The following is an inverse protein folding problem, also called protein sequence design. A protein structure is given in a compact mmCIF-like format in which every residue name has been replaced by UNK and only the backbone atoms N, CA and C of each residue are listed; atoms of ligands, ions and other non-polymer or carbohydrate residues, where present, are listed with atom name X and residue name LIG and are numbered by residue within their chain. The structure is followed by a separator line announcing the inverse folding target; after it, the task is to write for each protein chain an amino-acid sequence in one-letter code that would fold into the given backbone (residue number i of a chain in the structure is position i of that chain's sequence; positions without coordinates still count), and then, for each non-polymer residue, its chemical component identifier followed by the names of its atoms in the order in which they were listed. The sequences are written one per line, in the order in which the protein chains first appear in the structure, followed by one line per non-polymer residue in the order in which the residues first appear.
data_IF_268494801651
#
_entry.id   IF_268494801651
#
_cell.length_a   1.000
_cell.length_b   1.000
_cell.length_c   1.000
_cell.angle_alpha   90.00
_cell.angle_beta   90.00
_cell.angle_gamma   90.00
#
_symmetry.space_group_name_H-M   'P 1'
#
loop_
_entity.id
_entity.type
_entity.pdbx_description
1 polymer ?
#
# COMPACT_ATOMS: atom_id res chain seq x y z
N UNK A 1 -10.52 -7.55 -16.57
CA UNK A 1 -10.56 -5.83 -16.33
C UNK A 1 -11.22 -4.77 -15.06
N UNK A 2 -12.09 -6.39 -14.70
CA UNK A 2 -13.65 -6.00 -13.65
C UNK A 2 -13.28 -5.51 -12.01
N UNK A 3 -12.22 -5.60 -12.08
CA UNK A 3 -11.69 -5.61 -10.30
C UNK A 3 -11.16 -3.93 -10.33
N UNK A 4 -10.89 -3.24 -11.40
CA UNK A 4 -10.95 -1.69 -11.56
C UNK A 4 -12.06 -0.92 -11.93
N UNK A 5 -12.90 -1.88 -11.78
CA UNK A 5 -14.30 -1.15 -12.73
C UNK A 5 -14.99 -0.04 -11.50
N UNK A 6 -15.09 1.41 -11.77
CA UNK A 6 -15.54 1.84 -9.98
C UNK A 6 -16.64 2.56 -11.51
N UNK A 7 -18.22 2.45 -11.07
CA UNK A 7 -19.05 3.07 -11.90
C UNK A 7 -19.43 4.67 -11.34
N UNK A 8 -19.17 5.44 -11.62
CA UNK A 8 -19.43 6.79 -11.09
C UNK A 8 -20.27 7.58 -12.27
N UNK A 9 -20.89 8.78 -11.71
CA UNK A 9 -21.19 9.69 -12.68
C UNK A 9 -20.33 11.03 -12.92
N UNK A 10 -19.75 11.08 -14.10
CA UNK A 10 -18.96 12.15 -14.85
C UNK A 10 -19.48 13.64 -14.41
N UNK A 11 -20.41 13.85 -15.20
CA UNK A 11 -21.21 15.26 -15.15
C UNK A 11 -22.20 15.52 -13.61
N UNK A 12 -22.60 14.51 -12.49
CA UNK A 12 -22.44 15.28 -11.43
C UNK A 12 -21.40 15.61 -10.63
N UNK A 13 -20.07 14.25 -10.91
CA UNK A 13 -18.95 15.24 -10.46
C UNK A 13 -17.89 16.15 -10.68
N UNK A 14 -18.37 16.46 -12.07
CA UNK A 14 -18.27 17.91 -12.71
C UNK A 14 -18.70 19.22 -12.05
N UNK A 15 -20.45 18.73 -11.57
CA UNK A 15 -21.18 19.98 -11.02
C UNK A 15 -20.52 20.04 -9.71
N UNK A 16 -19.70 19.07 -9.04
CA UNK A 16 -19.38 18.98 -7.59
C UNK A 16 -18.36 19.68 -7.80
N UNK A 17 -17.37 19.98 -8.54
CA UNK A 17 -16.11 20.37 -8.88
C UNK A 17 -16.41 22.11 -9.32
N UNK A 18 -17.48 22.20 -10.35
CA UNK A 18 -17.84 23.55 -10.43
C UNK A 18 -18.54 24.27 -9.87
N UNK A 19 -19.00 23.31 -8.81
CA UNK A 19 -19.62 24.62 -7.61
C UNK A 19 -18.72 24.39 -6.06
N UNK A 20 -17.41 24.43 -6.21
CA UNK A 20 -16.79 24.76 -4.98
C UNK A 20 -16.32 26.01 -5.12
N UNK A 21 -16.23 26.87 -3.96
CA UNK A 21 -15.97 28.32 -3.98
C UNK A 21 -14.43 28.59 -4.24
N UNK A 22 -13.59 27.54 -4.51
CA UNK A 22 -12.31 28.13 -4.95
C UNK A 22 -12.13 27.81 -6.31
N UNK A 23 -12.86 27.50 -6.99
CA UNK A 23 -12.68 27.74 -8.62
C UNK A 23 -14.19 28.00 -9.25
N UNK A 24 -15.46 27.85 -8.85
CA UNK A 24 -16.60 28.74 -8.93
C UNK A 24 -16.75 28.72 -10.71
N UNK A 25 -16.37 28.12 -11.14
CA UNK A 25 -16.08 27.83 -12.69
C UNK A 25 -16.76 26.23 -13.47
N UNK A 26 -16.87 26.46 -14.82
CA UNK A 26 -17.25 25.35 -15.33
C UNK A 26 -15.84 24.07 -15.51
N UNK A 27 -16.23 22.54 -15.66
CA UNK A 27 -14.80 22.28 -16.21
C UNK A 27 -14.66 21.94 -17.36
N UNK A 28 -13.10 22.38 -18.28
CA UNK A 28 -13.35 22.45 -19.59
C UNK A 28 -12.61 21.34 -20.15
N UNK A 29 -11.53 20.59 -19.51
CA UNK A 29 -10.81 19.71 -19.20
C UNK A 29 -10.82 18.51 -18.68
N UNK A 30 -11.00 17.54 -19.01
CA UNK A 30 -10.53 16.07 -17.63
C UNK A 30 -9.61 15.09 -18.27
N UNK A 31 -8.42 14.98 -17.88
CA UNK A 31 -7.36 14.06 -17.94
C UNK A 31 -7.40 12.39 -17.41
N UNK A 32 -7.61 11.54 -17.86
CA UNK A 32 -7.44 10.19 -17.21
C UNK A 32 -5.94 10.12 -16.53
N UNK A 33 -5.55 10.24 -15.05
CA UNK A 33 -4.44 9.29 -14.22
C UNK A 33 -4.54 8.77 -13.98
N UNK A 34 -4.21 7.24 -14.38
CA UNK A 34 -4.74 5.92 -13.77
C UNK A 34 -3.84 5.33 -12.71
N UNK A 35 -4.39 5.43 -11.33
CA UNK A 35 -3.58 4.61 -10.47
C UNK A 35 -4.23 3.05 -10.00
N UNK A 36 -3.40 2.23 -9.15
CA UNK A 36 -3.58 0.88 -8.91
C UNK A 36 -5.20 1.06 -8.44
N UNK A 37 -4.85 1.89 -7.36
CA UNK A 37 -6.22 1.26 -6.10
C UNK A 37 -7.27 2.60 -6.26
N UNK A 38 -7.14 3.28 -6.80
CA UNK A 38 -8.44 4.54 -7.33
C UNK A 38 -7.88 4.79 -9.11
N UNK A 39 -9.28 5.21 -9.19
CA UNK A 39 -9.30 5.86 -10.69
C UNK A 39 -9.15 7.62 -10.47
N UNK A 40 -8.08 8.59 -11.00
CA UNK A 40 -7.49 9.73 -10.64
C UNK A 40 -7.92 10.47 -12.03
N UNK A 41 -8.46 11.51 -11.92
CA UNK A 41 -9.04 12.41 -12.47
C UNK A 41 -8.59 13.45 -12.51
N UNK A 42 -7.43 13.96 -13.53
CA UNK A 42 -7.14 15.55 -13.40
C UNK A 42 -8.48 16.45 -14.38
N UNK A 43 -9.31 17.29 -13.38
CA UNK A 43 -9.88 18.30 -14.03
C UNK A 43 -9.29 19.31 -13.70
N UNK A 44 -9.15 20.38 -14.93
CA UNK A 44 -9.47 21.39 -15.58
C UNK A 44 -10.13 22.24 -15.31
N UNK A 45 -10.30 23.41 -14.92
CA UNK A 45 -11.61 24.81 -15.07
C UNK A 45 -11.21 25.48 -15.92
N UNK A 46 -12.58 26.44 -16.48
CA UNK A 46 -12.27 27.48 -17.04
C UNK A 46 -11.33 28.63 -16.57
N UNK A 47 -10.67 28.95 -15.63
CA UNK A 47 -10.39 29.79 -15.14
C UNK A 47 -8.67 29.36 -15.20
N UNK A 48 -8.53 28.48 -15.66
CA UNK A 48 -7.02 27.52 -15.35
C UNK A 48 -7.06 26.98 -14.15
N UNK A 49 -7.81 27.19 -12.76
CA UNK A 49 -7.54 26.21 -12.05
C UNK A 49 -7.68 24.36 -11.87
N UNK A 50 -6.53 23.81 -11.50
CA UNK A 50 -6.83 22.27 -11.57
C UNK A 50 -6.61 21.51 -10.35
N UNK A 51 -7.28 20.68 -10.52
CA UNK A 51 -7.77 19.83 -9.22
C UNK A 51 -7.85 18.46 -9.47
N UNK A 52 -7.40 17.40 -8.61
CA UNK A 52 -6.81 16.31 -8.72
C UNK A 52 -8.59 15.38 -8.47
N UNK A 53 -9.35 15.04 -8.52
CA UNK A 53 -10.64 13.73 -8.29
C UNK A 53 -10.05 12.85 -8.07
N UNK A 54 -10.32 11.87 -7.00
CA UNK A 54 -9.79 10.67 -6.57
C UNK A 54 -10.95 9.75 -6.31
N UNK A 55 -11.18 8.86 -6.77
CA UNK A 55 -12.58 7.92 -6.73
C UNK A 55 -11.40 6.29 -6.03
N UNK A 56 -12.00 5.88 -5.11
CA UNK A 56 -11.54 4.41 -4.78
C UNK A 56 -12.07 3.06 -5.61
N UNK A 57 -11.52 2.54 -6.06
CA UNK A 57 -12.02 1.38 -6.96
C UNK A 57 -12.99 0.32 -5.47
N UNK A 58 -14.11 0.11 -5.50
CA UNK A 58 -14.72 -0.42 -4.48
C UNK A 58 -14.33 -2.25 -4.11
N UNK A 59 -13.94 -2.33 -4.98
CA UNK A 59 -13.48 -4.12 -5.16
C UNK A 59 -11.81 -4.29 -4.82
N UNK A 60 -11.30 -3.03 -4.21
CA UNK A 60 -9.99 -2.94 -4.07
C UNK A 60 -9.40 -2.72 -2.85
N UNK A 61 -10.32 -1.75 -2.32
CA UNK A 61 -10.72 -0.75 -1.45
C UNK A 61 -11.94 -0.70 -0.48
N UNK A 62 -11.84 -0.89 0.74
CA UNK A 62 -13.04 -0.91 1.87
C UNK A 62 -13.35 0.25 1.65
N UNK A 63 -14.74 0.16 1.18
CA UNK A 63 -16.05 1.59 1.06
C UNK A 63 -15.93 1.95 2.52
N UNK A 64 -16.16 3.48 2.03
CA UNK A 64 -16.37 4.55 3.14
C UNK A 64 -15.55 5.27 3.87
N UNK A 65 -14.62 4.46 4.67
CA UNK A 65 -13.69 4.00 5.61
C UNK A 65 -12.17 4.48 5.09
N UNK A 66 -11.71 4.62 3.84
CA UNK A 66 -10.38 4.92 3.39
C UNK A 66 -10.46 6.22 2.91
N UNK A 67 -11.68 6.59 1.91
CA UNK A 67 -12.06 7.88 2.18
C UNK A 67 -11.80 8.43 3.28
N UNK A 68 -12.59 8.67 4.23
CA UNK A 68 -12.97 9.26 5.61
C UNK A 68 -11.33 9.38 6.28
N UNK A 69 -10.85 8.27 5.91
CA UNK A 69 -9.14 8.33 6.71
C UNK A 69 -8.62 9.03 5.65
N UNK A 70 -7.98 8.81 4.58
CA UNK A 70 -7.11 9.46 3.99
C UNK A 70 -7.52 10.64 4.18
N UNK A 71 -8.77 12.04 3.98
CA UNK A 71 -8.89 13.01 4.00
C UNK A 71 -8.75 13.74 5.78
N UNK A 72 -9.05 12.63 6.85
CA UNK A 72 -8.22 13.23 7.63
C UNK A 72 -6.88 13.16 8.23
N UNK A 73 -6.28 12.39 7.47
CA UNK A 73 -4.64 11.98 8.16
C UNK A 73 -4.00 13.14 7.04
N UNK A 74 -4.74 13.80 5.91
CA UNK A 74 -4.22 14.97 5.24
C UNK A 74 -4.42 16.21 6.12
N UNK A 75 -5.99 16.17 6.33
CA UNK A 75 -6.15 17.41 7.40
C UNK A 75 -4.90 17.43 8.63
N UNK A 76 -4.94 16.15 9.35
CA UNK A 76 -4.00 16.25 10.44
C UNK A 76 -2.54 16.78 10.27
N UNK A 77 -2.06 16.34 9.73
CA UNK A 77 -0.66 16.64 8.65
C UNK A 77 -0.45 17.87 8.15
N UNK A 78 -1.60 18.39 7.54
CA UNK A 78 -1.43 20.37 7.61
C UNK A 78 -1.44 20.79 8.40
N UNK A 79 -2.08 20.40 9.32
CA UNK A 79 -2.43 20.66 10.99
C UNK A 79 -0.83 21.09 11.78
N UNK A 80 -0.40 19.86 11.74
CA UNK A 80 0.68 20.02 12.74
C UNK A 80 1.89 19.71 12.00
N UNK A 81 2.08 19.72 11.11
CA UNK A 81 3.62 19.60 10.52
C UNK A 81 3.35 21.05 9.23
N UNK A 82 4.88 21.28 8.50
CA UNK A 82 5.08 22.35 7.66
C UNK A 82 5.06 21.21 6.52
N UNK A 83 4.75 19.75 6.25
CA UNK A 83 4.97 18.94 5.12
C UNK A 83 4.03 19.34 4.21
N UNK A 84 4.35 19.73 3.07
CA UNK A 84 3.49 19.96 1.82
C UNK A 84 2.44 18.95 1.47
N UNK A 85 1.26 19.15 1.99
CA UNK A 85 0.00 18.38 1.49
C UNK A 85 -0.79 18.54 0.38
N UNK A 86 -1.18 17.80 -0.31
CA UNK A 86 -2.29 18.09 -1.35
C UNK A 86 -3.72 18.66 -0.05
N UNK A 87 -4.08 20.14 -0.59
CA UNK A 87 -5.16 21.19 0.15
C UNK A 87 -6.07 19.90 -0.19
N UNK A 88 -7.41 19.23 0.50
CA UNK A 88 -8.79 18.85 0.32
C UNK A 88 -9.49 20.12 -0.17
N UNK A 89 -10.25 19.96 -0.85
CA UNK A 89 -11.15 20.95 -1.51
C UNK A 89 -12.80 20.54 -1.17
N UNK A 90 -13.25 19.08 -1.24
CA UNK A 90 -14.18 18.62 -1.08
C UNK A 90 -13.71 16.80 -1.02
N UNK A 91 -15.19 16.36 -0.45
CA UNK A 91 -14.60 14.94 -0.52
C UNK A 91 -16.24 14.29 0.07
N UNK A 92 -16.74 12.95 -0.55
CA UNK A 92 -17.51 12.32 0.21
C UNK A 92 -17.46 10.88 0.34
N UNK A 93 -17.61 10.24 1.57
CA UNK A 93 -17.44 8.88 1.74
C UNK A 93 -18.84 8.25 1.13
N UNK A 94 -19.75 8.71 0.91
CA UNK A 94 -21.41 8.14 0.96
C UNK A 94 -21.71 7.81 -0.65
N UNK A 95 -21.55 6.35 -1.77
CA UNK A 95 -22.00 6.16 -2.63
C UNK A 95 -22.60 6.42 -2.96
N UNK A 96 -23.88 6.56 -2.27
CA UNK A 96 -25.59 7.04 -2.26
C UNK A 96 -25.91 8.10 -3.00
N UNK A 97 -25.11 9.07 -3.20
CA UNK A 97 -25.60 10.21 -3.30
C UNK A 97 -24.99 10.39 -4.91
N UNK A 98 -25.00 11.64 -5.65
CA UNK A 98 -25.40 11.83 -7.01
C UNK A 98 -24.04 10.98 -7.68
N UNK A 99 -23.30 11.57 -7.33
CA UNK A 99 -21.71 10.86 -8.09
C UNK A 99 -21.72 9.23 -8.69
N UNK A 100 -22.36 8.45 -7.46
CA UNK A 100 -22.53 7.14 -7.32
C UNK A 100 -20.85 6.52 -6.74
N UNK A 101 -20.48 7.26 -6.64
CA UNK A 101 -19.16 6.68 -5.88
C UNK A 101 -18.20 7.64 -5.01
N UNK A 102 -17.06 7.13 -3.76
CA UNK A 102 -16.64 8.10 -2.62
C UNK A 102 -15.97 8.81 -3.92
N UNK A 103 -15.43 10.35 -3.00
CA UNK A 103 -14.58 10.69 -4.19
C UNK A 103 -13.52 11.98 -2.95
N UNK A 104 -12.85 12.02 -3.41
CA UNK A 104 -12.08 13.21 -2.85
C UNK A 104 -11.48 14.30 -3.92
N UNK A 105 -11.78 15.50 -3.84
CA UNK A 105 -11.22 16.55 -4.61
C UNK A 105 -10.30 17.33 -3.76
N UNK A 106 -9.05 17.19 -4.09
CA UNK A 106 -7.79 17.77 -4.06
C UNK A 106 -7.10 19.12 -4.73
N UNK A 107 -6.41 19.81 -4.50
CA UNK A 107 -5.47 20.76 -5.35
C UNK A 107 -4.50 19.76 -5.57
N UNK A 108 -4.27 20.64 -6.86
CA UNK A 108 -2.95 19.96 -8.07
C UNK A 108 -1.93 20.18 -7.13
N UNK A 109 -1.04 19.20 -6.80
CA UNK A 109 0.22 19.48 -6.40
C UNK A 109 1.30 19.96 -7.11
N UNK A 110 1.77 21.20 -6.59
CA UNK A 110 2.68 21.48 -7.34
C UNK A 110 4.74 21.34 -7.30
N UNK A 111 4.75 20.88 -8.80
CA UNK A 111 6.13 19.78 -8.95
C UNK A 111 6.49 19.28 -9.96
N UNK A 112 7.44 18.70 -10.12
CA UNK A 112 7.93 17.15 -11.21
C UNK A 112 7.90 15.91 -10.21
N UNK A 113 7.80 15.15 -10.69
CA UNK A 113 7.94 13.79 -9.98
C UNK A 113 9.04 13.68 -10.05
N UNK A 114 9.98 13.09 -8.41
CA UNK A 114 10.95 13.38 -8.80
C UNK A 114 11.94 12.07 -9.46
N UNK A 115 11.00 11.03 -9.70
CA UNK A 115 11.50 9.65 -10.81
C UNK A 115 11.75 10.71 -12.28
N UNK A 116 11.28 11.56 -13.00
CA UNK A 116 11.87 11.97 -14.30
C UNK A 116 12.53 12.87 -14.11
N UNK A 117 13.25 13.37 -12.74
CA UNK A 117 14.19 14.76 -12.61
C UNK A 117 15.87 13.62 -12.15
N UNK A 118 15.63 12.71 -11.38
CA UNK A 118 16.19 12.18 -10.83
C UNK A 118 17.62 11.87 -11.13
N UNK A 119 17.11 11.29 -12.62
CA UNK A 119 18.76 11.28 -13.46
C UNK A 119 19.21 12.08 -13.64
N UNK A 120 18.74 13.30 -13.66
CA UNK A 120 19.48 14.60 -14.17
C UNK A 120 19.99 15.79 -13.31
N UNK A 121 19.56 14.94 -12.07
CA UNK A 121 20.00 15.47 -10.67
C UNK A 121 21.58 15.48 -10.42
N UNK A 122 22.92 16.19 -10.43
CA UNK A 122 23.92 16.04 -9.81
C UNK A 122 23.74 15.63 -8.37
N UNK A 123 25.16 14.63 -7.81
CA UNK A 123 25.72 14.74 -6.07
C UNK A 123 25.13 15.33 -4.98
N UNK A 124 25.04 16.90 -5.68
CA UNK A 124 24.95 17.71 -4.34
C UNK A 124 23.43 18.21 -4.52
N UNK A 125 22.65 18.00 -5.61
CA UNK A 125 21.32 18.48 -5.58
C UNK A 125 20.32 17.20 -4.63
N UNK A 126 21.16 16.02 -5.07
CA UNK A 126 20.76 14.61 -5.04
C UNK A 126 20.67 14.85 -2.67
N UNK A 127 21.94 15.07 -2.66
CA UNK A 127 22.03 15.08 -1.23
C UNK A 127 21.49 16.48 -0.46
N UNK A 128 20.97 17.49 -0.99
CA UNK A 128 20.31 18.47 -0.56
C UNK A 128 18.70 17.82 -0.52
N UNK A 129 18.03 17.10 -1.57
CA UNK A 129 17.19 16.82 -1.44
C UNK A 129 16.51 15.81 -0.79
N UNK A 130 17.75 14.64 -0.30
CA UNK A 130 17.60 13.78 0.83
C UNK A 130 17.88 14.83 2.15
N UNK A 131 18.46 15.31 2.71
CA UNK A 131 18.29 16.27 3.64
C UNK A 131 16.42 16.90 3.75
N UNK A 132 16.44 17.26 2.92
CA UNK A 132 14.69 17.98 2.93
C UNK A 132 14.18 16.87 3.32
N UNK A 133 14.30 15.50 3.00
CA UNK A 133 13.04 14.74 2.88
C UNK A 133 13.16 14.19 4.09
N UNK A 134 14.15 13.93 5.11
CA UNK A 134 14.96 13.82 6.32
C UNK A 134 14.12 14.33 7.01
N UNK A 135 14.02 15.94 6.69
CA UNK A 135 13.71 16.95 7.91
C UNK A 135 11.79 16.68 7.67
N UNK A 136 11.15 16.13 6.66
CA UNK A 136 9.83 16.29 6.43
C UNK A 136 10.14 14.47 6.96
N UNK A 137 10.09 13.62 7.06
CA UNK A 137 10.15 12.29 8.18
C UNK A 137 10.05 12.79 9.45
N UNK A 138 11.23 13.56 9.68
CA UNK A 138 11.67 13.85 11.26
C UNK A 138 10.16 14.47 11.88
N UNK A 139 9.80 15.26 10.72
CA UNK A 139 7.99 15.61 11.52
C UNK A 139 7.25 14.80 11.35
N UNK A 140 6.96 14.02 10.33
CA UNK A 140 5.92 13.06 10.40
C UNK A 140 5.76 12.15 11.42
N UNK A 141 6.94 11.72 12.05
CA UNK A 141 7.42 11.10 13.02
C UNK A 141 7.36 11.38 14.28
N UNK A 142 6.96 12.45 14.41
CA UNK A 142 7.45 13.37 15.74
C UNK A 142 5.60 13.42 16.37
N UNK A 143 5.18 12.83 15.30
CA UNK A 143 2.95 13.69 15.48
C UNK A 143 3.22 12.29 16.74
N UNK A 144 2.45 13.04 17.76
CA UNK A 144 1.53 11.61 18.97
C UNK A 144 0.45 12.17 18.64
N UNK A 145 0.07 10.64 17.70
CA UNK A 145 -1.50 10.50 17.64
C UNK A 145 -2.47 10.24 19.13
N UNK A 146 -3.41 10.58 18.65
CA UNK A 146 -4.55 10.65 20.02
C UNK A 146 -5.55 9.68 20.61
N UNK A 147 -4.90 8.87 20.06
CA UNK A 147 -5.53 7.31 19.57
C UNK A 147 -4.47 6.34 19.15
N UNK A 148 -5.06 4.83 19.27
CA UNK A 148 -4.58 3.87 18.46
C UNK A 148 -6.12 3.07 17.66
N UNK A 149 -6.01 2.62 16.44
CA UNK A 149 -6.96 2.52 15.92
C UNK A 149 -7.59 2.96 14.19
N UNK A 150 -7.73 2.01 13.50
CA UNK A 150 -7.53 2.29 11.97
C UNK A 150 -8.43 3.89 11.63
N UNK A 151 -7.86 5.04 11.86
CA UNK A 151 -7.67 5.83 10.55
C UNK A 151 -8.08 4.80 9.53
N UNK A 152 -9.57 4.52 8.56
CA UNK A 152 -8.95 3.63 8.29
C UNK A 152 -8.32 3.57 6.34
N UNK A 153 -6.95 3.14 6.51
CA UNK A 153 -5.93 3.26 5.72
C UNK A 153 -5.81 4.21 5.06
N UNK A 154 -4.80 4.97 5.22
CA UNK A 154 -4.16 6.00 4.13
C UNK A 154 -3.22 5.25 3.49
N UNK A 155 -3.50 4.12 2.27
CA UNK A 155 -3.27 3.64 1.23
C UNK A 155 -2.44 4.44 0.06
N UNK A 156 -1.93 5.70 0.99
CA UNK A 156 -1.29 6.66 0.19
C UNK A 156 -0.60 7.53 1.14
N UNK A 157 0.42 7.55 1.59
CA UNK A 157 1.71 8.17 1.78
C UNK A 157 2.87 7.57 0.44
N UNK A 158 2.10 6.70 -0.47
CA UNK A 158 3.37 6.19 -1.00
C UNK A 158 2.57 6.45 -2.94
N UNK A 159 3.18 6.89 -3.49
CA UNK A 159 3.36 7.78 -4.50
C UNK A 159 2.51 9.31 -4.90
N UNK A 160 3.68 10.14 -5.38
CA UNK A 160 5.07 10.30 -5.93
C UNK A 160 6.03 10.30 -5.37
N UNK A 161 6.03 9.53 -4.00
CA UNK A 161 7.24 9.14 -3.57
C UNK A 161 8.02 7.63 -3.81
N UNK A 162 7.87 7.05 -4.89
CA UNK A 162 8.09 5.90 -5.04
C UNK A 162 9.59 5.80 -5.01
N UNK A 163 10.35 6.77 -4.51
CA UNK A 163 12.43 7.05 -4.45
C UNK A 163 12.47 7.18 -2.87
N UNK A 164 12.27 6.00 -2.25
CA UNK A 164 12.65 5.79 -0.87
C UNK A 164 12.46 4.30 -0.43
N UNK A 165 13.38 3.55 -0.97
CA UNK A 165 13.82 2.17 -0.51
C UNK A 165 13.86 2.04 0.65
N UNK A 166 13.56 0.36 1.17
CA UNK A 166 13.58 0.55 3.06
C UNK A 166 14.57 1.05 3.83
N UNK A 167 15.62 1.59 3.81
CA UNK A 167 16.56 2.66 4.31
C UNK A 167 16.07 3.08 5.36
N UNK A 168 14.61 3.31 5.36
CA UNK A 168 14.55 5.02 6.42
C UNK A 168 13.61 4.86 7.77
N UNK A 169 13.67 3.50 7.79
CA UNK A 169 12.78 3.15 9.19
C UNK A 169 13.90 3.08 10.52
N UNK A 170 14.69 4.11 10.57
CA UNK A 170 15.81 4.25 11.37
C UNK A 170 15.36 4.63 12.17
N UNK A 171 14.22 5.36 12.94
CA UNK A 171 13.53 5.06 13.88
C UNK A 171 13.89 3.81 15.48
N UNK A 172 13.79 2.89 14.17
CA UNK A 172 13.60 1.68 15.14
C UNK A 172 15.06 0.79 15.02
N UNK A 173 16.13 1.51 15.13
CA UNK A 173 17.10 0.71 15.24
C UNK A 173 17.45 0.64 16.49
N UNK A 174 16.78 1.04 17.38
CA UNK A 174 16.52 0.69 19.42
C UNK A 174 15.94 0.01 19.53
N UNK A 175 14.48 -0.76 18.66
CA UNK A 175 13.46 -1.85 19.15
C UNK A 175 13.80 -2.78 18.68
N UNK A 176 13.51 -3.82 19.44
CA UNK A 176 13.87 -5.27 19.02
C UNK A 176 13.18 -5.70 17.70
N UNK A 177 13.94 -6.15 16.69
CA UNK A 177 13.13 -6.73 15.55
C UNK A 177 12.52 -7.58 15.65
N UNK A 178 11.86 -8.26 16.39
CA UNK A 178 10.67 -9.02 16.60
C UNK A 178 9.29 -7.86 16.46
N UNK A 179 9.28 -6.65 17.70
CA UNK A 179 8.58 -5.46 17.73
C UNK A 179 8.74 -4.98 16.64
N UNK A 180 9.69 -4.76 15.98
CA UNK A 180 9.28 -4.00 14.66
C UNK A 180 8.77 -4.86 13.53
N UNK A 181 9.08 -6.10 13.10
CA UNK A 181 8.09 -6.95 12.76
C UNK A 181 6.56 -7.19 12.80
N UNK A 182 6.36 -6.91 14.05
CA UNK A 182 5.19 -6.79 14.61
C UNK A 182 4.72 -6.02 14.11
N UNK A 183 4.73 -4.78 13.75
CA UNK A 183 4.27 -3.41 13.54
C UNK A 183 4.06 -3.20 12.11
N UNK A 184 5.24 -3.70 11.36
CA UNK A 184 5.23 -3.38 10.09
C UNK A 184 4.71 -5.17 8.70
N UNK A 185 4.97 -6.09 9.74
CA UNK A 185 4.03 -7.43 9.01
C UNK A 185 2.44 -7.23 9.33
N UNK A 186 2.03 -6.57 10.30
CA UNK A 186 0.60 -6.55 10.26
C UNK A 186 0.21 -6.35 9.26
N UNK A 187 1.01 -5.31 8.17
CA UNK A 187 0.56 -4.95 6.94
C UNK A 187 0.76 -6.13 5.94
N UNK A 188 1.45 -6.77 5.77
CA UNK A 188 1.76 -7.88 4.88
C UNK A 188 1.09 -8.78 5.20
N UNK A 189 0.63 -9.28 6.23
CA UNK A 189 -0.24 -10.52 6.70
C UNK A 189 -1.52 -11.13 5.41
N UNK A 190 -1.86 -10.46 4.62
CA UNK A 190 -2.01 -10.45 3.57
C UNK A 190 -1.55 -11.19 2.01
N UNK A 191 -0.06 -10.50 2.09
CA UNK A 191 0.96 -11.42 1.07
C UNK A 191 1.60 -12.03 1.49
N UNK A 192 1.98 -12.28 2.97
CA UNK A 192 2.92 -13.42 3.05
C UNK A 192 1.84 -14.14 4.46
N UNK A 193 1.05 -13.94 4.95
CA UNK A 193 -0.02 -14.71 5.42
C UNK A 193 0.29 -14.53 7.00
N UNK A 194 -0.38 -14.80 7.76
CA UNK A 194 -0.60 -14.44 9.39
C UNK A 194 0.99 -15.26 10.27
N UNK A 195 1.46 -15.67 9.40
CA UNK A 195 2.48 -16.66 10.35
C UNK A 195 3.57 -16.25 10.67
N UNK A 196 4.55 -15.14 9.45
CA UNK A 196 5.26 -14.41 9.94
C UNK A 196 4.99 -13.35 11.34
N UNK A 197 3.81 -13.09 11.33
CA UNK A 197 3.20 -11.85 12.56
C UNK A 197 3.55 -13.06 13.88
N UNK A 198 2.97 -14.23 13.46
CA UNK A 198 2.72 -15.20 14.66
C UNK A 198 3.97 -15.17 15.07
N UNK A 199 5.01 -15.75 14.05
CA UNK A 199 6.57 -15.53 14.22
C UNK A 199 6.85 -14.26 15.56
N UNK A 200 6.77 -12.96 15.23
CA UNK A 200 7.09 -12.30 15.94
C UNK A 200 6.19 -11.87 17.53
N UNK A 201 5.28 -12.66 17.46
CA UNK A 201 4.55 -12.65 18.64
C UNK A 201 4.70 -13.67 19.92
N UNK A 202 5.36 -14.64 18.92
CA UNK A 202 6.32 -15.76 19.83
C UNK A 202 7.39 -15.27 20.04
N UNK A 203 8.57 -14.27 19.35
CA UNK A 203 9.85 -13.95 19.88
C UNK A 203 9.71 -13.13 21.23
N UNK A 204 8.23 -11.87 21.22
CA UNK A 204 8.07 -11.10 22.06
C UNK A 204 7.80 -11.60 23.13
N UNK A 205 7.13 -13.12 23.06
CA UNK A 205 6.69 -13.85 24.58
C UNK A 205 7.80 -14.28 24.65
N UNK A 206 8.81 -15.00 23.68
CA UNK A 206 9.51 -16.01 24.47
C UNK A 206 10.81 -14.75 25.10
N UNK A 207 10.56 -13.87 24.94
CA UNK A 207 12.16 -12.98 25.00
C UNK A 207 11.36 -11.43 25.69
N UNK A 208 10.26 -11.34 26.30
CA UNK A 208 9.50 -10.20 27.14
C UNK A 208 10.39 -9.88 28.42
N UNK A 209 10.92 -10.78 29.17
CA UNK A 209 11.76 -10.54 30.36
C UNK A 209 12.85 -9.48 30.10
N UNK A 210 13.44 -10.04 28.85
CA UNK A 210 14.72 -9.52 28.44
C UNK A 210 15.34 -8.45 27.46
N UNK A 211 13.56 -8.09 27.19
CA UNK A 211 13.06 -7.08 26.38
C UNK A 211 13.00 -5.43 27.12
N UNK A 212 12.91 -6.32 28.51
CA UNK A 212 12.39 -4.88 29.32
C UNK A 212 11.31 -4.29 29.70
N UNK A 213 10.30 -5.38 29.08
CA UNK A 213 8.99 -5.16 28.67
C UNK A 213 8.11 -5.19 30.93
N UNK A 214 7.38 -3.97 30.87
CA UNK A 214 6.85 -4.58 31.96
C UNK A 214 5.76 -5.29 32.15
N UNK A 215 5.12 -5.72 33.81
CA UNK A 215 3.96 -6.92 33.81
C UNK A 215 4.49 -8.50 33.04
N UNK A 216 3.41 -9.18 33.27
CA UNK A 216 3.48 -10.54 32.65
C UNK A 216 3.32 -9.93 31.10
N UNK A 217 3.82 -11.16 30.01
CA UNK A 217 3.05 -11.26 28.95
C UNK A 217 1.88 -11.79 28.94
N UNK A 218 1.21 -10.52 28.18
CA UNK A 218 -0.18 -11.08 28.29
C UNK A 218 -0.85 -12.38 27.51
N UNK A 219 0.43 -13.08 26.44
CA UNK A 219 0.26 -13.46 25.79
C UNK A 219 1.35 -15.26 25.90
N UNK A 220 1.14 -16.00 26.82
CA UNK A 220 1.75 -16.93 27.28
C UNK A 220 1.48 -18.18 26.11
N UNK A 221 2.56 -18.63 25.36
CA UNK A 221 1.93 -19.78 24.63
C UNK A 221 3.02 -20.69 24.87
N UNK A 222 1.78 -21.73 25.17
CA UNK A 222 2.74 -23.29 25.54
C UNK A 222 3.14 -24.25 24.44
N UNK A 223 3.96 -24.96 25.28
CA UNK A 223 4.86 -25.77 24.83
C UNK A 223 4.27 -26.20 23.48
N UNK A 224 3.11 -26.90 23.72
CA UNK A 224 2.57 -27.22 22.36
C UNK A 224 2.32 -26.73 20.95
N UNK A 225 2.06 -25.46 21.25
CA UNK A 225 1.48 -24.24 20.56
C UNK A 225 2.98 -23.58 19.49
N UNK A 226 3.53 -23.41 20.61
CA UNK A 226 5.27 -23.56 19.97
C UNK A 226 5.36 -24.54 19.30
N UNK A 227 5.67 -25.69 19.54
CA UNK A 227 5.65 -26.88 18.49
C UNK A 227 4.82 -27.08 17.31
N UNK A 228 3.58 -26.62 17.52
CA UNK A 228 2.90 -26.59 16.27
C UNK A 228 3.39 -25.45 15.44
N UNK A 229 3.59 -24.27 15.58
CA UNK A 229 4.04 -22.50 15.38
C UNK A 229 5.48 -23.23 14.39
N UNK A 230 6.47 -23.88 15.62
CA UNK A 230 7.68 -24.27 14.80
C UNK A 230 7.99 -24.96 13.56
N UNK A 231 6.81 -26.30 13.09
CA UNK A 231 6.74 -27.04 12.24
C UNK A 231 5.97 -26.08 11.21
N UNK A 232 4.91 -25.38 11.26
CA UNK A 232 4.47 -24.17 10.59
C UNK A 232 5.03 -23.42 9.68
N UNK A 233 6.13 -22.74 10.58
CA UNK A 233 7.15 -22.16 9.75
C UNK A 233 8.09 -22.43 9.32
N UNK A 234 8.60 -23.48 9.33
CA UNK A 234 9.42 -24.44 8.52
C UNK A 234 8.93 -24.74 7.31
N UNK A 235 7.75 -24.89 7.11
CA UNK A 235 7.31 -25.24 6.21
C UNK A 235 6.80 -23.71 5.23
N UNK A 236 6.46 -22.70 5.61
CA UNK A 236 6.39 -21.43 5.59
C UNK A 236 8.11 -20.81 5.05
N UNK A 237 9.40 -21.24 5.41
CA UNK A 237 10.43 -20.64 5.01
C UNK A 237 10.53 -21.37 3.65
N UNK A 238 10.26 -23.12 3.46
CA UNK A 238 9.77 -23.55 2.13
C UNK A 238 9.17 -22.93 1.01
N UNK A 239 7.68 -22.64 1.46
CA UNK A 239 7.33 -21.94 0.20
C UNK A 239 7.54 -20.54 0.38
N UNK A 240 8.86 -19.52 0.66
CA UNK A 240 8.88 -18.29 0.92
C UNK A 240 10.04 -18.41 0.33
N UNK A 241 10.74 -19.10 0.53
CA UNK A 241 11.81 -19.59 -0.71
C UNK A 241 11.63 -19.86 -1.69
N UNK A 242 10.74 -20.89 -2.24
CA UNK A 242 10.02 -20.84 -3.35
C UNK A 242 9.49 -20.17 -4.07
N UNK A 243 8.69 -19.23 -3.51
CA UNK A 243 8.65 -17.90 -4.26
C UNK A 243 9.26 -16.86 -4.74
N UNK A 244 10.27 -16.70 -3.37
CA UNK A 244 11.22 -16.24 -4.13
C UNK A 244 12.56 -16.55 -5.31
N UNK A 245 12.52 -17.77 -5.28
CA UNK A 245 12.96 -18.31 -6.50
C UNK A 245 12.56 -18.04 -8.14
N UNK A 246 10.86 -17.91 -8.09
CA UNK A 246 10.01 -17.64 -8.71
C UNK A 246 10.27 -16.24 -8.96
N UNK A 247 9.98 -15.58 -8.35
CA UNK A 247 10.15 -13.83 -8.43
C UNK A 247 11.75 -14.10 -9.22
N UNK A 248 12.80 -14.88 -9.41
CA UNK A 248 13.63 -14.14 -10.06
C UNK A 248 13.74 -14.66 -11.29
N UNK A 249 12.68 -15.70 -11.04
CA UNK A 249 12.69 -16.41 -12.83
C UNK A 249 11.91 -15.87 -13.77
N UNK A 250 10.82 -14.91 -12.77
CA UNK A 250 9.43 -14.24 -13.60
C UNK A 250 10.49 -12.78 -13.34
N UNK A 251 10.28 -11.93 -14.33
CA UNK A 251 10.81 -10.89 -14.57
C UNK A 251 9.45 -9.81 -14.01
N UNK A 252 8.77 -9.95 -12.64
CA UNK A 252 7.94 -9.78 -12.13
C UNK A 252 8.60 -8.96 -10.57
N UNK A 253 7.93 -7.87 -10.21
CA UNK A 253 7.89 -7.17 -9.12
C UNK A 253 7.15 -8.02 -7.75
N UNK A 254 7.25 -7.47 -6.73
CA UNK A 254 6.98 -8.34 -5.00
C UNK A 254 5.36 -8.80 -5.45
N UNK A 255 5.13 -7.67 -6.29
CA UNK A 255 3.12 -8.00 -6.21
C UNK A 255 3.07 -8.82 -7.35
N UNK A 256 3.99 -9.14 -7.84
CA UNK A 256 3.62 -10.25 -9.41
C UNK A 256 3.32 -9.43 -10.53
N UNK A 257 3.38 -8.23 -10.81
CA UNK A 257 3.37 -7.47 -11.64
C UNK A 257 4.42 -7.55 -13.01
N UNK A 258 3.87 -7.41 -13.48
CA UNK A 258 4.65 -7.92 -14.96
C UNK A 258 4.79 -6.83 -15.88
N UNK A 259 6.09 -5.96 -16.29
CA UNK A 259 5.98 -5.27 -16.98
C UNK A 259 5.25 -4.98 -18.68
N UNK A 260 4.75 -3.75 -18.96
CA UNK A 260 3.65 -4.44 -20.10
C UNK A 260 4.93 -4.21 -20.89
N UNK A 261 5.81 -5.90 -21.42
CA UNK A 261 6.14 -5.60 -21.91
C UNK A 261 6.05 -6.86 -23.88
N UNK A 262 6.96 -7.19 -24.52
CA UNK A 262 6.08 -8.11 -25.62
C UNK A 262 5.98 -9.54 -25.11
N UNK A 263 7.03 -9.76 -24.03
CA UNK A 263 7.31 -11.17 -23.53
C UNK A 263 6.34 -11.59 -22.69
N UNK A 264 5.22 -10.93 -21.86
CA UNK A 264 4.19 -10.98 -20.92
C UNK A 264 3.53 -12.60 -21.48
N UNK A 265 3.44 -12.99 -22.47
CA UNK A 265 3.02 -14.53 -22.72
C UNK A 265 3.64 -15.62 -22.24
N UNK A 266 5.32 -15.19 -22.86
CA UNK A 266 6.14 -15.89 -22.37
C UNK A 266 6.61 -16.11 -21.02
N UNK A 267 6.16 -14.95 -20.30
CA UNK A 267 6.14 -15.14 -18.67
C UNK A 267 5.27 -15.61 -17.92
N UNK A 268 3.91 -16.05 -19.15
CA UNK A 268 2.58 -16.74 -18.46
C UNK A 268 2.54 -18.25 -18.75
N UNK A 269 3.87 -18.59 -19.71
CA UNK A 269 4.09 -20.05 -19.81
C UNK A 269 4.87 -20.41 -18.75
N UNK A 270 6.09 -19.48 -18.74
CA UNK A 270 7.42 -19.91 -17.58
C UNK A 270 6.45 -20.08 -16.54
N UNK A 271 5.27 -19.07 -16.07
CA UNK A 271 4.52 -19.46 -14.72
C UNK A 271 3.99 -20.76 -14.45
N UNK A 272 3.03 -20.94 -15.77
CA UNK A 272 2.98 -22.49 -15.36
C UNK A 272 3.59 -23.74 -15.30
N UNK A 273 4.73 -23.52 -16.28
CA UNK A 273 5.93 -24.69 -16.15
C UNK A 273 6.23 -24.82 -15.07
N UNK A 274 6.60 -23.76 -14.16
CA UNK A 274 7.16 -23.51 -12.53
C UNK A 274 6.22 -24.19 -11.75
N UNK A 275 4.35 -24.03 -11.79
CA UNK A 275 3.74 -24.59 -11.52
C UNK A 275 3.04 -25.75 -11.41
N UNK A 276 3.50 -26.36 -12.91
CA UNK A 276 3.92 -27.64 -12.94
C UNK A 276 5.22 -29.04 -12.36
N UNK A 277 6.08 -27.94 -12.47
CA UNK A 277 6.64 -28.68 -11.00
C UNK A 277 6.93 -28.81 -10.04
N UNK A 278 6.15 -27.40 -9.68
CA UNK A 278 5.72 -27.81 -8.23
C UNK A 278 4.75 -29.02 -7.82
N UNK A 279 4.05 -29.06 -8.73
CA UNK A 279 3.07 -30.25 -8.10
C UNK A 279 4.13 -31.33 -8.36
N UNK A 280 4.70 -31.73 -9.07
CA UNK A 280 5.63 -32.40 -9.54
C UNK A 280 6.16 -33.34 -8.26
N UNK A 281 6.67 -32.22 -7.98
CA UNK A 281 7.96 -32.53 -6.31
C UNK A 281 6.79 -33.10 -5.33
N UNK A 282 5.72 -31.93 -5.18
CA UNK A 282 4.93 -32.32 -3.80
C UNK A 282 3.80 -33.78 -3.92
N UNK A 283 4.08 -33.81 -5.16
CA UNK A 283 2.86 -35.40 -4.99
C UNK A 283 2.66 -36.26 -4.40
N UNK A 284 3.20 -36.55 -3.02
CA UNK A 284 3.00 -37.33 -1.84
C UNK A 284 1.70 -37.08 -1.02
N UNK A 285 2.13 -35.81 -1.03
CA UNK A 285 0.97 -35.18 0.80
C UNK A 285 0.05 -33.96 0.55
N UNK A 286 0.26 -33.42 -0.91
CA UNK A 286 -0.85 -32.32 -1.50
C UNK A 286 -1.81 -32.45 -2.47
N UNK A 287 -2.89 -32.33 -1.97
CA UNK A 287 -4.09 -32.32 -3.34
C UNK A 287 -3.88 -31.19 -4.27
N UNK A 288 -4.28 -31.55 -5.31
CA UNK A 288 -3.77 -29.95 -6.30
C UNK A 288 -4.45 -28.89 -6.09
N UNK A 289 -5.85 -28.65 -5.41
CA UNK A 289 -6.30 -27.69 -5.21
C UNK A 289 -5.83 -27.07 -3.74
N UNK A 290 -4.97 -27.80 -3.07
CA UNK A 290 -4.80 -27.49 -1.98
C UNK A 290 -3.14 -26.82 -2.71
N UNK A 291 -2.66 -27.30 -3.27
CA UNK A 291 -1.53 -26.50 -4.03
C UNK A 291 -1.72 -25.36 -4.73
N UNK A 292 -2.81 -25.93 -5.61
CA UNK A 292 -3.14 -23.77 -6.21
C UNK A 292 -3.21 -23.17 -5.08
N UNK A 293 -4.03 -23.34 -3.99
CA UNK A 293 -4.38 -23.01 -2.91
C UNK A 293 -2.68 -21.92 -2.26
N UNK A 294 -1.78 -22.79 -2.45
CA UNK A 294 -0.10 -22.46 -1.50
C UNK A 294 0.38 -21.97 -2.99
N UNK A 295 -0.12 -22.15 -4.38
CA UNK A 295 0.96 -21.45 -5.43
C UNK A 295 0.61 -19.71 -5.23
N UNK A 296 1.78 -19.20 -5.82
CA UNK A 296 2.21 -17.15 -5.62
C UNK A 296 1.88 -17.38 -7.15
N UNK A 297 0.82 -15.64 -6.91
CA UNK A 297 0.67 -14.93 -8.08
C UNK A 297 -0.95 -16.00 -8.29
N UNK A 298 -1.86 -16.46 -7.59
CA UNK A 298 -3.34 -16.60 -8.47
C UNK A 298 -3.77 -15.97 -9.39
N UNK A 299 -3.90 -15.97 -10.67
CA UNK A 299 -4.90 -15.88 -12.02
C UNK A 299 -6.18 -15.89 -11.21
N UNK A 300 -6.61 -14.62 -10.37
CA UNK A 300 -7.82 -14.45 -9.56
C UNK A 300 -8.66 -14.59 -10.77
N UNK A 301 -9.62 -15.49 -11.08
CA UNK A 301 -11.19 -15.77 -12.06
C UNK A 301 -11.35 -14.39 -11.78
N UNK A 302 -11.83 -14.05 -12.88
CA UNK A 302 -12.31 -12.66 -13.51
C UNK A 302 -13.67 -12.47 -12.69
#
# INVERSE_FOLDING_TARGET
MLKRYAKFDLDALCTVVSSLPSISSPVSRIEKMEGGFNKVLLMTADDGTKVVVKTPCPKIVPSTYCTASEVATLGYVMSHTSVPVSKVHAWNSDARKPVGAEHIVMAKAKGRQLVEVWGEMDQMQKFKLIQHLVRLEAQLASLKFPGYGGFPRPLFLMDPITVLQPSICRPFTRVDPSIQRLFSGCEDTVKEGMLPLRESLVQISENWERMGLSGICPEVVSTEELARHRREMDNYKNWAQLKAYTQELLPSDDDGWVSPSPDFEKVKARHADLFRLYMSRETEEISEAEAERLWFHRDRDE
#
